data_IF_232346038026
#
_entry.id   IF_232346038026
#
_cell.length_a   1.000
_cell.length_b   1.000
_cell.length_c   1.000
_cell.angle_alpha   90.00
_cell.angle_beta   90.00
_cell.angle_gamma   90.00
#
_symmetry.space_group_name_H-M   'P 1'
#
loop_
_entity.id
_entity.type
_entity.pdbx_description
1 polymer ?
#
# COMPACT_ATOMS: atom_id res chain seq x y z
N UNK A 1 2.39 -15.51 15.63
CA UNK A 1 1.29 -14.88 17.06
C UNK A 1 1.23 -15.89 17.92
N UNK A 2 0.12 -16.75 17.00
CA UNK A 2 -0.44 -17.88 17.98
C UNK A 2 0.71 -19.25 18.15
N UNK A 3 1.54 -19.00 18.17
CA UNK A 3 2.61 -20.13 18.75
C UNK A 3 3.42 -19.33 19.66
N UNK A 4 3.27 -18.25 19.58
CA UNK A 4 3.92 -17.15 20.84
C UNK A 4 3.10 -17.01 21.79
N UNK A 5 1.89 -17.12 21.38
CA UNK A 5 0.66 -16.70 22.44
C UNK A 5 0.93 -18.35 23.33
N UNK A 6 0.90 -19.38 21.95
CA UNK A 6 0.56 -20.84 23.08
C UNK A 6 1.73 -20.97 23.76
N UNK A 7 3.20 -20.61 23.57
CA UNK A 7 4.53 -20.96 24.51
C UNK A 7 4.26 -19.39 25.58
N UNK A 8 3.80 -18.79 25.24
CA UNK A 8 3.42 -17.70 26.23
C UNK A 8 2.49 -18.30 27.96
N UNK A 9 1.76 -19.09 27.36
CA UNK A 9 0.84 -19.71 28.43
C UNK A 9 1.21 -21.29 29.03
N UNK A 10 1.64 -21.94 28.11
CA UNK A 10 2.03 -23.24 28.54
C UNK A 10 3.59 -24.10 28.83
N UNK A 11 4.08 -22.82 28.18
CA UNK A 11 5.66 -23.78 28.07
C UNK A 11 6.13 -23.86 29.41
N UNK A 12 6.80 -24.93 29.57
CA UNK A 12 7.21 -24.98 31.09
C UNK A 12 8.51 -24.38 31.44
N UNK A 13 8.89 -23.93 30.49
CA UNK A 13 10.14 -23.30 30.88
C UNK A 13 9.53 -21.84 31.35
N UNK A 14 10.25 -21.33 32.61
CA UNK A 14 10.07 -19.44 32.87
C UNK A 14 10.48 -18.82 31.36
N UNK A 15 11.37 -19.34 31.12
CA UNK A 15 12.27 -17.76 30.08
C UNK A 15 12.25 -17.92 29.18
N UNK A 16 11.62 -19.05 28.73
CA UNK A 16 10.33 -19.19 27.48
C UNK A 16 9.31 -18.30 27.43
N UNK A 17 8.39 -18.82 28.40
CA UNK A 17 7.30 -17.91 28.27
C UNK A 17 7.82 -16.26 28.70
N UNK A 18 8.34 -16.02 29.09
CA UNK A 18 9.18 -14.64 29.79
C UNK A 18 9.89 -14.06 28.21
N UNK A 19 10.58 -14.71 27.14
CA UNK A 19 11.06 -14.28 26.54
C UNK A 19 9.15 -14.30 24.96
N UNK A 20 8.64 -14.96 25.12
CA UNK A 20 7.42 -15.00 24.86
C UNK A 20 6.44 -13.68 24.93
N UNK A 21 6.20 -13.52 25.93
CA UNK A 21 5.78 -11.91 26.83
C UNK A 21 6.49 -10.97 26.33
N UNK A 22 7.61 -10.64 25.67
CA UNK A 22 8.64 -9.49 25.39
C UNK A 22 8.51 -9.72 23.76
N UNK A 23 8.45 -11.02 23.02
CA UNK A 23 7.88 -11.10 21.72
C UNK A 23 6.76 -10.96 21.04
N UNK A 24 5.81 -9.93 21.82
CA UNK A 24 4.37 -9.53 21.27
C UNK A 24 4.27 -8.29 21.55
N UNK A 25 5.04 -7.77 21.80
CA UNK A 25 5.39 -6.01 21.91
C UNK A 25 6.48 -5.60 20.44
N UNK A 26 5.58 -6.02 19.33
CA UNK A 26 6.54 -5.45 18.00
C UNK A 26 5.85 -5.14 17.03
N UNK A 27 4.48 -5.77 16.42
CA UNK A 27 3.28 -4.85 15.80
C UNK A 27 2.08 -4.56 16.27
N UNK A 28 1.70 -3.75 15.94
CA UNK A 28 0.47 -3.15 16.16
C UNK A 28 -0.52 -4.72 16.27
N UNK A 29 -1.04 -5.66 15.09
CA UNK A 29 -1.14 -6.79 14.87
C UNK A 29 -1.00 -7.79 16.12
N UNK A 30 0.21 -8.07 16.25
CA UNK A 30 1.19 -8.70 17.51
C UNK A 30 0.31 -8.30 18.42
N UNK A 31 0.98 -6.96 19.05
CA UNK A 31 0.66 -6.07 20.38
C UNK A 31 -1.40 -6.82 20.56
N UNK A 32 -2.31 -6.59 19.73
CA UNK A 32 -3.53 -6.29 19.39
C UNK A 32 -4.18 -7.98 19.66
N UNK A 33 -3.68 -8.85 18.86
CA UNK A 33 -4.03 -10.51 19.00
C UNK A 33 -3.02 -11.40 19.88
N UNK A 34 -2.32 -10.49 21.10
CA UNK A 34 -1.57 -11.14 22.13
C UNK A 34 -1.75 -10.53 23.34
N UNK A 35 -3.42 -9.65 23.21
CA UNK A 35 -3.43 -8.91 24.17
C UNK A 35 -4.57 -9.87 25.40
N UNK A 36 -5.18 -10.70 25.21
CA UNK A 36 -6.04 -11.55 25.57
C UNK A 36 -5.26 -12.17 26.21
N UNK A 37 -4.46 -12.73 25.65
CA UNK A 37 -3.22 -13.86 26.16
C UNK A 37 -2.09 -13.45 27.42
N UNK A 38 -1.65 -12.01 27.11
CA UNK A 38 -0.84 -11.22 27.85
C UNK A 38 -1.90 -10.71 29.80
N UNK A 39 -2.99 -10.64 29.44
CA UNK A 39 -4.16 -10.10 30.32
C UNK A 39 -3.88 -11.37 30.99
N UNK A 40 -4.33 -12.41 30.13
CA UNK A 40 -4.52 -13.99 31.14
C UNK A 40 -3.53 -14.34 31.89
N UNK A 41 -2.17 -14.50 31.14
CA UNK A 41 -0.81 -14.56 32.08
C UNK A 41 -0.75 -14.01 32.72
N UNK A 42 -0.74 -12.22 33.06
CA UNK A 42 -0.62 -11.26 34.15
C UNK A 42 -1.27 -11.60 35.42
N UNK A 43 -2.61 -12.49 35.21
CA UNK A 43 -3.27 -12.76 36.46
C UNK A 43 -3.09 -14.22 36.46
N UNK A 44 -2.70 -15.64 35.61
CA UNK A 44 -2.62 -17.09 35.98
C UNK A 44 -1.31 -17.44 36.09
N UNK A 45 0.09 -16.95 35.88
CA UNK A 45 1.36 -16.97 35.46
C UNK A 45 1.88 -17.02 36.76
N UNK A 46 2.23 -18.52 37.17
CA UNK A 46 3.04 -19.08 38.82
C UNK A 46 4.66 -18.32 39.14
N UNK A 47 4.94 -17.70 37.83
CA UNK A 47 6.27 -16.73 37.77
C UNK A 47 6.04 -15.68 38.03
N UNK A 48 6.32 -14.85 38.76
CA UNK A 48 6.98 -13.48 39.37
C UNK A 48 7.65 -12.55 38.19
N UNK A 49 8.56 -13.30 37.75
CA UNK A 49 9.49 -12.28 36.32
C UNK A 49 8.74 -12.55 35.32
N UNK A 50 7.78 -13.71 34.83
CA UNK A 50 6.59 -13.55 34.20
C UNK A 50 5.73 -12.46 34.09
N UNK A 51 5.02 -13.08 34.93
CA UNK A 51 4.22 -11.40 35.35
C UNK A 51 4.38 -10.18 35.46
N UNK A 52 5.61 -9.72 35.77
CA UNK A 52 6.21 -8.62 36.00
C UNK A 52 6.73 -8.24 34.32
N UNK A 53 7.21 -9.30 33.66
CA UNK A 53 7.43 -8.82 32.16
C UNK A 53 6.55 -8.25 31.35
N UNK A 54 5.45 -9.22 31.71
CA UNK A 54 4.18 -9.25 31.02
C UNK A 54 3.48 -7.66 31.30
N UNK A 55 3.49 -7.15 32.30
CA UNK A 55 2.91 -6.29 33.22
C UNK A 55 3.55 -5.16 32.16
N UNK A 56 5.04 -5.17 31.67
CA UNK A 56 5.94 -4.18 31.12
C UNK A 56 5.70 -4.27 29.70
N UNK A 57 5.17 -5.30 29.21
CA UNK A 57 4.39 -5.61 27.72
C UNK A 57 3.53 -4.94 27.76
N UNK A 58 2.50 -4.90 28.36
CA UNK A 58 0.95 -4.54 28.37
C UNK A 58 1.41 -2.65 28.67
N UNK A 59 2.08 -2.24 29.08
CA UNK A 59 2.59 -0.69 29.20
C UNK A 59 2.37 -0.07 28.01
N UNK A 60 3.60 -1.13 26.79
CA UNK A 60 3.75 -0.69 25.38
C UNK A 60 2.58 -0.39 24.76
N UNK A 61 1.47 -1.40 25.56
CA UNK A 61 0.12 -1.15 24.12
C UNK A 61 -1.20 -0.23 24.80
N UNK A 62 -1.32 1.00 23.88
CA UNK A 62 -1.87 2.04 24.80
C UNK A 62 -3.56 1.50 24.34
N UNK A 63 -4.11 0.80 24.95
CA UNK A 63 -4.99 0.17 24.67
C UNK A 63 -6.14 -0.45 25.74
N UNK A 64 -7.65 0.16 25.86
CA UNK A 64 -8.50 -0.36 27.19
C UNK A 64 -7.96 -1.93 27.83
N UNK A 65 -7.98 -2.48 27.24
CA UNK A 65 -8.10 -3.87 28.43
C UNK A 65 -6.99 -3.95 28.28
N UNK A 66 -5.56 -3.42 28.18
CA UNK A 66 -4.16 -3.58 28.73
C UNK A 66 -4.63 -2.96 29.83
N UNK A 67 -5.05 -1.75 29.75
CA UNK A 67 -5.58 -0.93 31.02
C UNK A 67 -5.82 -1.76 32.24
N UNK A 68 -7.34 -2.28 32.01
CA UNK A 68 -7.73 -3.91 32.91
C UNK A 68 -7.34 -4.31 33.22
N UNK A 69 -6.15 -4.90 32.60
CA UNK A 69 -5.55 -6.19 33.41
C UNK A 69 -4.58 -5.28 33.84
N UNK A 70 -3.63 -4.35 33.80
CA UNK A 70 -3.11 -3.88 35.08
C UNK A 70 -3.84 -3.25 36.12
N UNK A 71 -5.26 -2.56 36.12
CA UNK A 71 -5.28 -2.15 37.15
C UNK A 71 -6.38 -3.65 37.84
N UNK A 72 -6.46 -4.65 37.37
CA UNK A 72 -6.69 -6.15 37.84
C UNK A 72 -5.58 -6.14 38.69
N UNK A 73 -4.43 -6.40 37.94
CA UNK A 73 -2.97 -6.49 38.65
C UNK A 73 -2.37 -5.54 39.83
N UNK A 74 -2.96 -4.57 39.71
CA UNK A 74 -3.23 -3.65 41.18
C UNK A 74 -3.84 -3.70 42.28
N UNK A 75 -5.33 -4.75 41.95
CA UNK A 75 -5.88 -4.62 42.93
C UNK A 75 -5.60 -6.31 43.56
N UNK A 76 -5.16 -6.82 42.67
CA UNK A 76 -5.63 -8.66 42.95
C UNK A 76 -4.26 -9.55 43.12
N UNK A 77 -2.91 -8.75 42.47
CA UNK A 77 -1.83 -9.60 42.23
C UNK A 77 -1.13 -9.86 43.70
N UNK A 78 -0.74 -11.30 43.85
CA UNK A 78 -0.30 -11.70 45.66
C UNK A 78 0.88 -10.63 45.67
N UNK A 79 1.90 -10.08 44.39
CA UNK A 79 3.31 -9.93 44.70
C UNK A 79 3.11 -8.19 45.34
N UNK A 80 3.73 -7.71 46.22
CA UNK A 80 3.57 -5.98 46.32
C UNK A 80 4.12 -5.31 45.00
N UNK A 81 5.42 -6.01 44.35
CA UNK A 81 6.41 -5.20 43.54
C UNK A 81 5.44 -5.30 42.04
N UNK A 82 4.89 -6.13 41.49
CA UNK A 82 4.26 -6.46 40.89
C UNK A 82 2.91 -5.17 41.09
N UNK A 83 1.91 -5.18 41.99
CA UNK A 83 1.01 -4.05 42.15
C UNK A 83 1.54 -3.03 41.77
N UNK A 84 2.59 -2.83 42.57
CA UNK A 84 3.46 -1.12 42.43
C UNK A 84 3.83 -1.11 41.13
N UNK A 85 4.33 -2.02 40.02
CA UNK A 85 4.94 -1.70 39.16
C UNK A 85 3.35 -1.46 38.00
N UNK A 86 2.93 -2.61 38.38
CA UNK A 86 1.16 -2.39 37.36
C UNK A 86 0.21 -0.72 37.10
N UNK A 87 0.54 -0.45 38.86
CA UNK A 87 -0.28 1.19 39.30
C UNK A 87 0.52 2.40 38.02
N UNK A 88 1.84 1.98 38.52
CA UNK A 88 2.79 3.49 37.76
C UNK A 88 2.75 3.22 35.87
N UNK A 89 2.36 1.92 35.49
CA UNK A 89 1.77 0.97 34.08
C UNK A 89 0.31 1.69 33.88
N UNK A 90 -0.40 1.25 34.87
CA UNK A 90 -1.71 1.66 34.45
C UNK A 90 -1.57 3.31 34.28
N UNK A 91 -1.07 4.07 35.10
CA UNK A 91 -0.76 5.34 35.27
C UNK A 91 -0.40 6.29 33.74
N UNK A 92 0.33 5.53 33.50
CA UNK A 92 1.40 5.78 31.93
C UNK A 92 0.04 5.53 30.77
N UNK A 93 0.17 3.98 30.58
CA UNK A 93 -1.51 3.90 29.62
C UNK A 93 -2.86 4.84 29.77
N UNK A 94 -2.85 4.82 30.85
CA UNK A 94 -4.29 6.05 30.96
C UNK A 94 -4.05 7.18 30.41
N UNK A 95 -2.72 8.18 30.91
CA UNK A 95 -2.22 8.79 29.92
C UNK A 95 -2.34 8.95 28.65
N UNK A 96 -1.75 7.89 28.35
CA UNK A 96 -1.62 7.80 26.94
C UNK A 96 -2.74 7.76 26.47
N UNK A 97 -4.05 7.07 26.25
CA UNK A 97 -5.36 6.50 25.64
C UNK A 97 -5.90 8.07 26.17
N UNK A 98 -6.14 9.08 27.31
CA UNK A 98 -6.17 10.18 27.44
C UNK A 98 -5.89 11.53 26.18
N UNK A 99 -4.71 11.41 25.86
CA UNK A 99 -3.82 12.28 24.77
C UNK A 99 -3.85 11.98 23.72
N UNK A 100 -4.54 10.47 23.13
CA UNK A 100 -4.31 9.85 21.91
C UNK A 100 -5.40 10.61 20.96
N UNK A 101 -4.37 10.88 19.64
CA UNK A 101 -5.99 11.76 19.09
C UNK A 101 -6.98 10.57 18.53
N UNK A 102 -8.24 11.22 18.24
CA UNK A 102 -9.16 10.35 17.28
C UNK A 102 -9.05 10.19 15.76
N UNK A 103 -9.08 8.94 15.75
CA UNK A 103 -9.22 9.00 14.15
C UNK A 103 -10.08 9.88 13.40
N UNK A 104 -8.97 10.47 12.26
CA UNK A 104 -9.92 11.03 10.98
C UNK A 104 -9.45 10.77 9.46
N UNK A 105 -10.22 10.68 8.92
CA UNK A 105 -9.81 10.34 7.02
C UNK A 105 -9.00 11.56 7.18
N UNK A 106 -7.55 11.30 6.26
CA UNK A 106 -7.17 12.37 5.85
C UNK A 106 -7.20 11.91 4.47
N UNK A 107 -7.27 13.23 3.49
CA UNK A 107 -7.00 13.39 2.36
C UNK A 107 -5.33 12.82 1.98
N UNK A 108 -5.62 12.42 0.73
CA UNK A 108 -4.68 11.68 0.02
C UNK A 108 -3.46 12.69 -0.04
N UNK A 109 -2.42 12.90 0.54
CA UNK A 109 -1.25 14.01 0.46
C UNK A 109 -0.96 14.22 -0.37
N UNK A 110 -0.97 15.51 -1.25
CA UNK A 110 -0.90 16.79 -1.80
C UNK A 110 -1.68 16.82 -3.33
N UNK A 111 -2.79 16.35 -3.02
CA UNK A 111 -4.56 16.56 -3.65
C UNK A 111 -5.09 17.67 -3.67
N UNK A 112 -6.08 18.34 -4.39
CA UNK A 112 -6.99 19.27 -3.85
C UNK A 112 -8.12 18.14 -3.00
N UNK A 113 -9.16 18.93 -3.00
CA UNK A 113 -10.17 18.48 -1.91
C UNK A 113 -11.55 18.86 -2.67
N UNK A 114 -12.16 17.94 -2.84
CA UNK A 114 -12.14 16.29 -3.16
C UNK A 114 -11.07 16.24 -4.08
N UNK A 115 -10.21 15.10 -3.94
CA UNK A 115 -9.12 14.66 -5.33
C UNK A 115 -9.64 14.29 -6.56
N UNK A 116 -9.02 15.09 -7.57
CA UNK A 116 -9.87 15.15 -9.13
C UNK A 116 -8.65 14.49 -10.03
N UNK A 117 -9.41 13.72 -11.02
CA UNK A 117 -8.60 13.09 -11.81
C UNK A 117 -7.48 11.67 -11.29
N UNK A 118 -8.58 11.25 -10.45
CA UNK A 118 -8.02 9.87 -9.96
C UNK A 118 -8.22 8.82 -11.01
N UNK A 119 -6.92 7.88 -11.55
CA UNK A 119 -7.18 7.01 -12.19
C UNK A 119 -7.90 5.98 -12.06
N UNK A 120 -8.04 5.65 -13.16
CA UNK A 120 -9.68 4.42 -12.87
C UNK A 120 -9.15 2.77 -12.48
N UNK A 121 -7.79 2.72 -12.64
CA UNK A 121 -7.20 1.63 -12.32
C UNK A 121 -6.25 1.42 -10.84
N UNK A 122 -6.35 2.77 -10.32
CA UNK A 122 -5.27 2.76 -9.35
C UNK A 122 -6.39 2.42 -7.63
N UNK A 123 -4.96 1.85 -7.02
CA UNK A 123 -5.43 1.33 -5.74
C UNK A 123 -5.60 2.77 -4.99
N UNK A 124 -6.87 2.99 -4.21
CA UNK A 124 -6.86 3.66 -3.61
C UNK A 124 -6.31 3.54 -1.96
N UNK A 125 -5.72 4.64 -1.57
CA UNK A 125 -4.91 4.85 -0.27
C UNK A 125 -5.85 5.95 0.74
N UNK A 126 -6.49 5.34 1.43
CA UNK A 126 -7.19 6.40 2.57
C UNK A 126 -5.61 6.23 3.83
N UNK A 127 -5.37 7.61 4.00
CA UNK A 127 -4.46 7.83 4.87
C UNK A 127 -5.15 8.13 6.33
N UNK A 128 -4.28 8.05 7.31
CA UNK A 128 -5.44 7.97 8.63
C UNK A 128 -4.41 8.59 9.75
N UNK A 129 -5.07 9.68 10.33
CA UNK A 129 -4.29 10.50 11.43
C UNK A 129 -3.66 9.68 12.80
N UNK A 130 -4.69 8.87 12.97
CA UNK A 130 -3.90 7.71 14.20
C UNK A 130 -5.03 6.72 13.49
N UNK A 131 -3.93 5.19 14.16
CA UNK A 131 -3.76 4.13 13.96
C UNK A 131 -5.20 3.57 14.28
N UNK A 132 -6.01 2.75 13.30
CA UNK A 132 -7.62 2.06 13.31
C UNK A 132 -6.52 0.25 13.52
N UNK A 133 -7.80 -0.58 14.90
CA UNK A 133 -7.41 -1.35 14.98
C UNK A 133 -7.86 -2.81 13.64
N UNK A 134 -6.49 -2.95 12.96
CA UNK A 134 -7.09 -4.26 11.53
C UNK A 134 -7.74 -5.20 11.82
N UNK A 135 -7.88 -6.18 13.06
CA UNK A 135 -8.65 -6.80 13.51
C UNK A 135 -10.10 -6.58 13.62
N UNK A 136 -10.67 -5.10 13.40
CA UNK A 136 -11.55 -4.94 13.19
C UNK A 136 -12.36 -4.48 12.00
N UNK A 137 -11.16 -4.62 11.06
CA UNK A 137 -11.99 -4.24 9.58
C UNK A 137 -12.40 -5.58 9.06
N UNK A 138 -13.15 -5.73 9.27
CA UNK A 138 -14.32 -7.55 8.96
C UNK A 138 -14.86 -6.69 7.63
N UNK A 139 -15.05 -7.69 6.73
CA UNK A 139 -15.55 -7.55 5.45
C UNK A 139 -16.85 -6.77 4.98
N UNK A 140 -17.15 -5.66 4.73
CA UNK A 140 -18.32 -4.65 4.70
C UNK A 140 -17.92 -3.51 5.62
N UNK A 141 -17.00 -3.46 6.35
CA UNK A 141 -16.76 -2.11 7.54
C UNK A 141 -16.14 -1.25 6.48
N UNK A 142 -15.73 -1.52 5.45
CA UNK A 142 -15.06 -0.65 4.57
C UNK A 142 -15.70 -0.81 3.17
N UNK A 143 -16.06 -0.07 2.80
CA UNK A 143 -16.79 0.17 1.38
C UNK A 143 -16.54 1.35 -0.09
N UNK A 144 -16.76 1.22 -0.81
CA UNK A 144 -16.25 2.34 -2.23
C UNK A 144 -17.62 1.91 -3.05
N UNK A 145 -18.53 3.26 -3.00
CA UNK A 145 -19.67 2.87 -3.54
C UNK A 145 -20.02 4.43 -4.44
N UNK A 146 -20.27 4.19 -6.05
CA UNK A 146 -20.52 4.92 -6.79
C UNK A 146 -22.11 6.37 -6.30
N UNK A 147 -21.93 7.03 -6.88
CA UNK A 147 -22.57 7.89 -6.99
C UNK A 147 -24.65 7.51 -6.72
N UNK A 148 -24.71 6.68 -7.60
CA UNK A 148 -25.70 6.18 -7.00
C UNK A 148 -26.18 5.04 -5.56
N UNK A 149 -25.08 5.35 -5.19
CA UNK A 149 -24.75 4.71 -3.62
C UNK A 149 -25.01 2.92 -3.91
N UNK A 150 -24.54 2.54 -5.05
CA UNK A 150 -23.97 0.77 -5.33
C UNK A 150 -22.75 0.84 -4.74
N UNK A 151 -22.26 -0.70 -4.35
CA UNK A 151 -21.26 -0.91 -3.80
C UNK A 151 -20.33 -1.33 -4.96
N UNK A 152 -19.40 -0.85 -5.05
CA UNK A 152 -18.18 -1.10 -5.77
C UNK A 152 -17.52 -2.35 -4.93
N UNK A 153 -17.19 -3.81 -5.75
CA UNK A 153 -16.30 -4.94 -4.99
C UNK A 153 -14.64 -4.17 -4.98
N UNK A 154 -14.31 -4.44 -3.75
CA UNK A 154 -12.94 -3.94 -3.25
C UNK A 154 -12.10 -4.40 -2.52
N UNK A 155 -11.23 -5.42 -2.97
CA UNK A 155 -10.35 -5.46 -1.61
C UNK A 155 -9.43 -5.14 -0.45
N UNK A 156 -10.00 -4.64 0.55
CA UNK A 156 -9.47 -3.47 1.85
C UNK A 156 -8.59 -4.60 2.27
N UNK A 157 -7.86 -3.38 2.55
CA UNK A 157 -6.09 -4.32 3.19
C UNK A 157 -5.52 -3.33 4.23
N UNK A 158 -5.74 -3.41 5.17
CA UNK A 158 -5.40 -2.19 6.26
C UNK A 158 -4.27 -2.64 6.83
N UNK A 159 -3.02 -1.30 7.14
CA UNK A 159 -1.55 -1.45 7.22
C UNK A 159 -1.22 -1.92 9.11
N UNK A 160 -1.11 -3.50 8.61
CA UNK A 160 -0.94 -4.23 9.79
C UNK A 160 0.58 -3.92 10.86
N UNK A 161 1.26 -3.25 10.67
CA UNK A 161 2.46 -2.66 11.12
C UNK A 161 1.93 -1.25 12.16
N UNK A 162 1.35 -0.25 11.25
CA UNK A 162 1.08 0.89 12.33
C UNK A 162 -0.38 1.05 11.97
N UNK A 163 -1.22 0.78 11.14
CA UNK A 163 -3.01 0.88 11.34
C UNK A 163 -3.04 2.03 10.68
N UNK A 164 -2.13 2.86 9.43
CA UNK A 164 -2.64 4.92 9.83
C UNK A 164 -2.83 4.37 8.43
N UNK A 165 -2.89 3.70 7.47
CA UNK A 165 -3.26 3.34 6.16
C UNK A 165 -4.47 2.47 5.81
N UNK A 166 -5.38 2.11 4.98
CA UNK A 166 -5.84 1.47 4.24
C UNK A 166 -6.25 1.62 2.55
N UNK A 167 -5.51 0.50 2.32
CA UNK A 167 -5.52 0.22 0.93
C UNK A 167 -6.77 -0.81 0.33
N UNK A 168 -7.46 0.11 -0.52
CA UNK A 168 -8.46 -0.29 -1.55
C UNK A 168 -8.43 -0.78 -3.05
N UNK A 169 -8.49 -2.10 -3.25
CA UNK A 169 -8.21 -2.60 -4.51
C UNK A 169 -9.24 -2.68 -5.05
N UNK A 170 -9.81 -2.05 -6.34
CA UNK A 170 -11.04 -2.36 -7.19
C UNK A 170 -11.05 -3.67 -7.95
N UNK A 171 -12.26 -4.30 -7.71
CA UNK A 171 -12.17 -5.68 -8.33
C UNK A 171 -12.03 -5.84 -10.11
N UNK A 172 -12.81 -4.29 -10.26
CA UNK A 172 -12.57 -3.94 -11.80
C UNK A 172 -12.50 -2.69 -11.77
N UNK A 173 -11.77 -1.72 -13.09
CA UNK A 173 -11.79 -0.66 -13.62
C UNK A 173 -12.57 0.25 -13.15
N UNK A 174 -12.20 1.57 -12.33
CA UNK A 174 -13.76 2.48 -12.14
C UNK A 174 -14.26 3.28 -13.24
N UNK A 175 -15.30 3.67 -13.43
CA UNK A 175 -15.51 4.13 -14.45
C UNK A 175 -15.19 5.96 -14.61
N UNK A 176 -14.80 5.98 -15.83
CA UNK A 176 -14.15 7.47 -15.62
C UNK A 176 -15.13 8.54 -15.47
N UNK A 177 -14.96 10.13 -15.19
CA UNK A 177 -15.58 11.11 -14.75
C UNK A 177 -16.71 10.64 -13.44
N UNK A 178 -16.64 10.07 -12.52
CA UNK A 178 -17.25 9.48 -11.53
C UNK A 178 -17.03 9.71 -10.41
N UNK A 179 -17.50 10.25 -9.70
CA UNK A 179 -17.18 10.54 -7.84
C UNK A 179 -17.94 9.59 -7.86
N UNK A 180 -16.68 8.94 -6.65
CA UNK A 180 -16.60 7.82 -6.16
C UNK A 180 -16.58 8.22 -4.50
N UNK A 181 -17.33 7.47 -3.43
CA UNK A 181 -17.54 7.60 -1.95
C UNK A 181 -16.58 6.38 -1.33
N UNK A 182 -15.62 6.06 -0.20
CA UNK A 182 -14.97 5.68 0.50
C UNK A 182 -16.17 5.89 2.06
N UNK A 183 -16.59 4.79 2.59
CA UNK A 183 -16.70 4.96 3.95
C UNK A 183 -16.36 3.79 4.86
N UNK A 184 -15.55 4.36 5.86
CA UNK A 184 -15.51 3.25 6.98
C UNK A 184 -16.56 3.43 8.03
N UNK A 185 -16.87 2.41 8.02
CA UNK A 185 -18.12 2.02 9.69
C UNK A 185 -17.57 2.50 10.90
N UNK A 186 -18.44 3.12 11.52
CA UNK A 186 -17.84 3.48 13.07
C UNK A 186 -18.26 2.22 13.91
N UNK A 187 -18.12 0.87 13.47
CA UNK A 187 -18.12 -0.13 14.28
C UNK A 187 -16.88 -0.33 14.09
N UNK A 188 -16.01 0.05 13.10
CA UNK A 188 -14.36 0.07 12.96
C UNK A 188 -14.03 0.67 14.70
N UNK A 189 -12.87 -0.05 15.28
CA UNK A 189 -12.32 0.19 16.58
C UNK A 189 -10.62 1.16 15.89
N UNK A 190 -10.52 2.11 16.87
CA UNK A 190 -8.82 2.38 17.16
C UNK A 190 -7.99 1.21 17.62
N UNK A 191 -6.82 1.96 17.58
CA UNK A 191 -6.28 1.10 17.82
C UNK A 191 -6.14 0.81 19.53
N UNK A 192 -6.70 1.58 20.32
CA UNK A 192 -6.89 2.15 21.63
C UNK A 192 -8.43 1.07 22.21
N UNK A 193 -9.15 0.26 21.18
CA UNK A 193 -10.45 -0.70 21.44
C UNK A 193 -11.82 0.74 21.47
N UNK A 194 -11.69 1.58 21.34
CA UNK A 194 -12.65 2.43 21.23
C UNK A 194 -13.42 2.43 19.63
N UNK A 195 -14.81 3.00 19.61
CA UNK A 195 -15.46 2.85 18.21
C UNK A 195 -14.76 3.65 17.78
N UNK A 196 -14.88 4.21 16.55
CA UNK A 196 -14.86 5.66 15.81
C UNK A 196 -15.82 6.81 16.01
N UNK A 197 -15.67 7.85 16.06
CA UNK A 197 -16.78 8.98 16.88
C UNK A 197 -17.80 9.13 15.51
N UNK A 198 -17.25 8.86 14.28
CA UNK A 198 -18.66 8.45 12.97
C UNK A 198 -17.93 7.49 12.18
N UNK A 199 -18.84 7.58 11.22
CA UNK A 199 -18.42 7.11 9.82
C UNK A 199 -17.20 8.20 9.32
N UNK A 200 -15.82 7.26 8.88
CA UNK A 200 -14.84 8.48 7.94
C UNK A 200 -15.41 8.45 6.23
N UNK A 201 -15.77 9.60 5.68
CA UNK A 201 -15.81 9.69 4.68
C UNK A 201 -14.66 10.23 3.57
N UNK A 202 -14.61 9.66 2.31
CA UNK A 202 -13.77 10.36 1.82
C UNK A 202 -14.35 10.49 0.17
N UNK A 203 -14.04 11.13 -0.48
CA UNK A 203 -15.17 11.58 -1.63
C UNK A 203 -13.65 11.45 -3.09
N UNK A 204 -13.47 11.12 -4.09
CA UNK A 204 -12.90 11.91 -5.08
C UNK A 204 -13.32 11.18 -6.94
N UNK A 205 -13.38 11.90 -7.33
CA UNK A 205 -13.37 12.05 -8.58
C UNK A 205 -12.28 11.45 -9.70
N UNK A 206 -12.72 10.46 -10.71
CA UNK A 206 -12.35 9.85 -11.46
C UNK A 206 -11.43 10.55 -12.86
N UNK A 207 -10.39 10.24 -13.43
CA UNK A 207 -10.33 11.02 -14.70
C UNK A 207 -11.54 10.64 -15.59
N UNK A 208 -11.54 12.10 -16.51
CA UNK A 208 -12.34 12.34 -17.50
C UNK A 208 -12.57 11.12 -18.58
N UNK A 209 -11.49 10.84 -18.70
CA UNK A 209 -10.94 9.84 -19.93
C UNK A 209 -9.52 9.21 -19.49
N UNK A 210 -9.59 8.12 -19.70
CA UNK A 210 -8.39 7.48 -19.20
C UNK A 210 -7.81 7.16 -20.56
N UNK A 211 -6.31 7.82 -20.45
CA UNK A 211 -5.01 7.74 -21.61
C UNK A 211 -4.33 6.97 -21.61
N UNK A 212 -3.89 6.26 -22.20
CA UNK A 212 -2.67 5.56 -22.45
C UNK A 212 -1.06 6.72 -22.77
N UNK A 213 -0.47 6.30 -21.44
CA UNK A 213 0.51 7.78 -21.88
C UNK A 213 2.04 6.77 -21.36
N UNK A 214 3.16 7.54 -22.52
CA UNK A 214 4.20 7.48 -22.20
C UNK A 214 4.76 7.68 -20.68
N UNK A 215 5.31 7.01 -19.99
CA UNK A 215 5.92 7.34 -18.77
C UNK A 215 7.53 7.42 -18.61
N UNK A 216 7.97 6.83 -19.07
CA UNK A 216 9.70 6.80 -19.70
C UNK A 216 10.20 6.26 -20.75
N UNK A 217 11.24 6.86 -21.37
CA UNK A 217 11.72 6.02 -22.24
C UNK A 217 13.24 6.27 -21.73
N UNK A 218 14.16 4.88 -21.75
CA UNK A 218 14.97 4.63 -21.53
C UNK A 218 15.58 5.47 -22.52
N UNK A 219 16.61 6.20 -22.15
CA UNK A 219 17.69 6.99 -23.54
C UNK A 219 19.21 6.77 -23.02
N UNK A 220 19.76 6.50 -23.74
CA UNK A 220 21.66 6.72 -23.45
C UNK A 220 21.66 8.43 -23.23
N UNK A 221 22.37 9.16 -22.53
CA UNK A 221 22.68 10.46 -22.03
C UNK A 221 22.19 11.34 -23.34
N UNK A 222 22.84 11.53 -24.47
CA UNK A 222 22.65 12.23 -25.38
C UNK A 222 23.13 11.11 -26.99
N UNK A 223 23.58 10.26 -27.19
CA UNK A 223 23.82 9.05 -28.47
C UNK A 223 23.26 8.10 -28.32
N UNK A 224 22.59 7.50 -28.84
CA UNK A 224 22.95 5.77 -28.95
C UNK A 224 23.45 4.99 -29.52
N UNK A 225 24.17 4.06 -28.99
CA UNK A 225 25.29 2.72 -29.56
C UNK A 225 24.28 2.64 -31.19
N UNK A 226 24.37 1.74 -32.11
CA UNK A 226 23.94 1.58 -32.95
C UNK A 226 23.28 0.03 -32.53
N UNK A 227 23.48 -0.90 -32.00
CA UNK A 227 23.21 -2.41 -31.08
C UNK A 227 21.93 -1.39 -30.36
N UNK A 228 21.30 -0.20 -30.13
CA UNK A 228 20.71 0.14 -29.10
C UNK A 228 19.16 -0.60 -29.10
N UNK A 229 18.74 -1.46 -27.86
CA UNK A 229 17.33 -1.79 -27.97
C UNK A 229 16.48 -0.40 -27.14
N UNK A 230 15.68 -0.03 -27.98
CA UNK A 230 14.89 1.01 -27.43
C UNK A 230 13.53 0.33 -27.08
N UNK A 231 13.58 1.14 -25.44
CA UNK A 231 12.22 0.90 -24.25
C UNK A 231 11.96 1.62 -23.88
N UNK A 232 10.53 1.81 -24.19
CA UNK A 232 9.25 2.98 -23.20
C UNK A 232 8.22 2.34 -22.77
N UNK A 233 8.03 2.86 -21.57
CA UNK A 233 7.44 2.49 -20.74
C UNK A 233 6.16 3.24 -20.20
N UNK A 234 4.93 3.04 -20.29
CA UNK A 234 3.56 3.11 -20.03
C UNK A 234 3.37 3.30 -18.86
N UNK A 235 1.95 4.27 -18.72
CA UNK A 235 1.82 4.17 -17.36
C UNK A 235 0.50 3.08 -17.00
N UNK A 236 -0.15 2.72 -17.86
CA UNK A 236 -0.86 0.82 -17.94
C UNK A 236 -0.59 -0.29 -18.73
N UNK A 237 -0.76 -1.44 -18.55
CA UNK A 237 -0.69 -2.80 -18.83
C UNK A 237 -0.88 -2.33 -20.26
N UNK A 238 -0.36 -2.75 -21.22
CA UNK A 238 -1.09 -2.35 -22.97
C UNK A 238 -2.06 -3.48 -23.83
N UNK A 239 -2.38 -3.31 -23.86
CA UNK A 239 -3.22 -4.82 -24.71
C UNK A 239 -2.31 -5.40 -26.00
N UNK A 240 -1.34 -6.39 -26.02
CA UNK A 240 -0.92 -7.07 -27.02
C UNK A 240 -1.71 -6.78 -28.30
N UNK A 241 -3.03 -7.05 -28.57
CA UNK A 241 -3.34 -6.95 -30.13
C UNK A 241 -3.23 -5.37 -30.50
N UNK A 242 -2.99 -4.21 -29.87
CA UNK A 242 -2.85 -3.32 -30.36
C UNK A 242 -0.95 -2.71 -30.73
N UNK A 243 -0.53 -3.70 -30.41
CA UNK A 243 1.06 -3.49 -30.44
C UNK A 243 1.81 -4.55 -31.56
N UNK A 244 1.70 -3.28 -32.62
CA UNK A 244 2.47 -3.60 -33.83
C UNK A 244 3.18 -2.27 -34.66
N UNK A 245 3.71 -2.72 -35.78
CA UNK A 245 4.76 -2.47 -36.73
C UNK A 245 4.52 -1.05 -37.32
N UNK A 246 3.10 -0.64 -37.39
CA UNK A 246 1.90 0.23 -37.62
C UNK A 246 1.36 1.25 -36.54
N UNK A 247 1.62 0.86 -35.07
CA UNK A 247 1.50 1.66 -33.37
C UNK A 247 2.56 1.77 -32.69
N UNK A 248 3.77 1.30 -32.96
CA UNK A 248 5.10 1.27 -32.73
C UNK A 248 5.91 1.22 -34.23
N UNK A 249 6.34 2.12 -34.22
CA UNK A 249 7.20 2.70 -35.76
C UNK A 249 8.47 3.43 -35.21
N UNK A 250 9.69 2.90 -35.77
CA UNK A 250 10.70 3.27 -35.54
C UNK A 250 11.29 3.44 -37.61
N UNK A 251 11.99 5.07 -37.20
CA UNK A 251 12.32 5.05 -38.71
C UNK A 251 13.68 5.90 -38.72
N UNK A 252 14.55 6.11 -39.90
CA UNK A 252 15.76 6.92 -40.25
C UNK A 252 15.07 7.92 -40.41
N UNK A 253 15.36 9.37 -39.53
CA UNK A 253 14.93 10.21 -39.82
C UNK A 253 15.41 10.70 -41.03
N UNK A 254 16.91 10.39 -41.84
CA UNK A 254 17.30 11.06 -43.19
C UNK A 254 16.54 10.71 -43.78
N UNK A 255 16.11 9.52 -44.31
CA UNK A 255 15.16 8.68 -45.41
C UNK A 255 13.78 8.59 -45.11
N UNK A 256 13.23 9.01 -43.32
CA UNK A 256 12.07 8.34 -43.75
C UNK A 256 11.45 6.56 -43.41
N UNK A 257 12.36 6.37 -43.92
CA UNK A 257 12.30 5.19 -44.11
C UNK A 257 11.92 4.02 -42.83
N UNK A 258 10.62 2.96 -43.02
CA UNK A 258 10.83 1.91 -41.42
C UNK A 258 12.11 1.46 -41.21
N UNK A 259 12.17 1.16 -39.85
CA UNK A 259 13.80 0.22 -39.43
C UNK A 259 12.95 -0.79 -39.47
N UNK A 260 13.26 -1.72 -39.51
CA UNK A 260 13.26 -3.40 -39.27
C UNK A 260 13.43 -3.68 -38.03
N UNK A 261 13.01 -4.32 -37.30
CA UNK A 261 13.39 -4.77 -35.65
C UNK A 261 12.34 -5.70 -34.93
N UNK A 262 12.27 -6.35 -34.19
CA UNK A 262 11.46 -6.99 -32.89
C UNK A 262 11.09 -6.60 -31.96
N UNK A 263 9.72 -6.30 -31.70
CA UNK A 263 8.84 -5.63 -31.05
C UNK A 263 8.80 -7.03 -29.76
N UNK A 264 8.97 -6.54 -28.71
CA UNK A 264 8.03 -7.78 -27.34
C UNK A 264 7.92 -6.93 -26.31
N UNK A 265 6.80 -7.37 -25.70
CA UNK A 265 6.10 -6.88 -24.33
C UNK A 265 6.69 -7.51 -23.34
N UNK A 266 7.05 -6.69 -22.26
CA UNK A 266 7.70 -7.09 -20.63
C UNK A 266 5.98 -7.97 -20.38
N UNK A 267 6.93 -8.73 -19.24
CA UNK A 267 5.68 -9.95 -18.60
C UNK A 267 4.25 -8.66 -18.20
N UNK A 268 4.95 -7.87 -17.60
CA UNK A 268 3.48 -6.92 -16.98
C UNK A 268 3.18 -5.57 -17.73
N UNK A 269 3.09 -6.21 -19.34
CA UNK A 269 2.61 -5.37 -20.36
C UNK A 269 2.90 -3.85 -20.35
N UNK A 270 3.82 -3.98 -19.82
CA UNK A 270 3.94 -1.59 -19.30
C UNK A 270 4.92 -1.52 -20.32
N UNK A 271 6.00 -2.47 -20.93
CA UNK A 271 7.25 -2.10 -21.10
C UNK A 271 7.19 -2.48 -22.57
N UNK A 272 7.41 -1.87 -23.40
CA UNK A 272 7.77 -2.50 -25.25
C UNK A 272 8.91 -2.01 -25.13
N UNK A 273 9.68 -3.30 -25.73
CA UNK A 273 11.06 -2.86 -25.92
C UNK A 273 10.99 -3.65 -27.67
N UNK A 274 12.09 -2.67 -28.43
CA UNK A 274 12.12 -2.71 -29.98
C UNK A 274 13.67 -3.10 -29.92
N UNK A 275 14.06 -4.21 -30.84
CA UNK A 275 15.49 -4.82 -30.97
C UNK A 275 15.53 -4.74 -32.35
N UNK A 276 16.68 -4.12 -32.74
CA UNK A 276 16.86 -3.60 -34.75
C UNK A 276 17.75 -4.51 -35.25
N UNK A 277 16.82 -5.17 -36.31
CA UNK A 277 17.12 -6.52 -37.10
C UNK A 277 18.93 -5.87 -37.45
N UNK A 278 19.08 -5.14 -37.53
CA UNK A 278 20.52 -4.85 -37.77
C UNK A 278 20.87 -3.65 -37.16
N UNK A 279 22.31 -3.07 -36.53
CA UNK A 279 22.37 -2.05 -35.90
C UNK A 279 22.75 -0.82 -36.73
N UNK A 280 21.66 0.25 -35.90
CA UNK A 280 21.30 1.12 -36.90
C UNK A 280 22.37 2.19 -37.27
N UNK A 281 22.56 2.25 -38.87
CA UNK A 281 23.53 3.47 -39.25
C UNK A 281 24.16 4.57 -38.19
N UNK A 282 25.05 4.75 -38.44
CA UNK A 282 26.26 5.81 -37.58
C UNK A 282 25.84 7.04 -37.79
N UNK A 283 25.73 7.98 -37.45
CA UNK A 283 25.70 9.66 -37.62
C UNK A 283 24.28 10.01 -38.24
N UNK A 284 23.44 8.81 -38.23
CA UNK A 284 22.18 8.90 -38.39
C UNK A 284 21.52 8.98 -37.02
N UNK A 285 19.88 10.04 -37.59
CA UNK A 285 19.04 10.12 -36.27
C UNK A 285 17.88 8.95 -36.12
N UNK A 286 17.53 8.15 -35.22
CA UNK A 286 16.59 7.33 -35.07
C UNK A 286 15.23 8.11 -34.80
N UNK A 287 14.14 7.73 -35.02
CA UNK A 287 12.98 8.43 -34.67
C UNK A 287 12.53 7.27 -33.95
N UNK A 288 11.42 7.48 -33.34
CA UNK A 288 10.09 6.52 -32.22
C UNK A 288 9.02 7.30 -32.51
N UNK A 289 8.17 6.77 -33.37
CA UNK A 289 6.81 6.99 -33.54
C UNK A 289 5.65 6.59 -32.48
N UNK A 290 5.13 6.62 -31.49
CA UNK A 290 4.04 5.89 -31.30
C UNK A 290 2.30 6.90 -31.99
N UNK A 291 1.41 5.94 -32.18
CA UNK A 291 0.14 6.02 -32.58
C UNK A 291 -0.76 5.90 -31.52
N UNK A 292 -2.11 6.87 -31.74
CA UNK A 292 -2.94 6.58 -31.54
C UNK A 292 -3.67 5.23 -30.91
N UNK A 293 -3.40 4.33 -31.94
CA UNK A 293 -3.68 2.91 -31.92
C UNK A 293 -3.66 1.94 -30.82
N UNK A 294 -1.81 2.08 -30.18
CA UNK A 294 -1.76 1.90 -29.08
C UNK A 294 -2.84 2.16 -28.14
N UNK A 295 -3.26 0.90 -27.32
CA UNK A 295 -4.41 1.04 -25.86
C UNK A 295 -3.80 -0.06 -25.02
N UNK A 296 -3.85 0.91 -23.79
CA UNK A 296 -4.33 -0.13 -22.54
C UNK A 296 -5.14 -1.86 -22.71
N UNK A 297 -5.54 -2.26 -21.90
CA UNK A 297 -5.94 -3.92 -21.94
C UNK A 297 -7.31 -3.13 -21.58
N UNK A 298 -7.61 -2.41 -21.08
CA UNK A 298 -9.43 -1.97 -21.30
C UNK A 298 -9.85 -1.02 -21.79
N UNK A 299 -8.81 -0.99 -23.71
CA UNK A 299 -9.07 -0.30 -24.65
C UNK A 299 -9.32 1.19 -24.81
N UNK A 300 -8.33 1.90 -23.51
CA UNK A 300 -7.89 3.10 -23.59
C UNK A 300 -6.58 3.30 -24.55
N UNK A 301 -7.12 4.02 -26.10
CA UNK A 301 -5.79 4.67 -26.48
C UNK A 301 -4.70 5.72 -26.30
N UNK A 302 -3.84 6.04 -26.59
CA UNK A 302 -3.15 7.03 -26.30
C UNK A 302 -3.71 8.51 -26.81
N UNK A 303 -3.88 9.66 -26.41
CA UNK A 303 -5.07 10.59 -26.35
C UNK A 303 -4.06 11.54 -27.77
N UNK A 304 -3.05 11.39 -27.71
CA UNK A 304 -2.16 11.55 -28.84
C UNK A 304 -1.02 11.12 -29.16
N UNK A 305 -0.68 11.15 -30.19
CA UNK A 305 0.70 10.53 -31.22
C UNK A 305 1.69 10.81 -30.34
N UNK A 306 3.06 9.92 -29.29
CA UNK A 306 4.30 10.44 -29.17
C UNK A 306 5.48 10.16 -30.07
N UNK A 307 6.71 10.85 -30.33
CA UNK A 307 7.38 11.15 -30.86
C UNK A 307 8.68 11.67 -30.25
N UNK A 308 9.77 10.33 -30.55
CA UNK A 308 11.55 11.34 -29.65
C UNK A 308 12.65 10.48 -30.97
N UNK A 309 13.21 11.15 -30.52
CA UNK A 309 14.77 10.58 -31.98
C UNK A 309 15.56 11.32 -31.31
N UNK A 310 16.55 10.24 -31.40
CA UNK A 310 18.01 9.86 -31.00
C UNK A 310 19.07 10.21 -31.76
N UNK A 311 20.40 10.65 -32.27
CA UNK A 311 21.35 10.51 -32.66
C UNK A 311 21.94 9.43 -32.25
N UNK A 312 22.17 8.50 -33.60
CA UNK A 312 23.10 7.24 -33.13
C UNK A 312 24.52 7.53 -33.33
N UNK A 313 25.70 7.14 -32.04
CA UNK A 313 26.57 7.24 -31.71
C UNK A 313 27.75 7.73 -33.32
N UNK A 314 28.70 8.60 -33.28
CA UNK A 314 29.90 8.24 -34.44
C UNK A 314 30.40 7.28 -33.72
N UNK A 315 30.91 6.53 -34.50
CA UNK A 315 32.37 5.39 -33.71
C UNK A 315 33.07 5.71 -33.31
N UNK A 316 33.71 5.04 -32.57
CA UNK A 316 35.09 5.82 -31.59
C UNK A 316 36.09 5.89 -32.98
N UNK A 317 36.79 7.27 -33.22
CA UNK A 317 37.56 7.48 -33.42
C UNK A 317 38.74 6.84 -33.52
N UNK A 318 39.23 5.79 -34.13
CA UNK A 318 40.11 4.63 -34.18
C UNK A 318 41.50 5.90 -34.02
#
# INVERSE_FOLDING_TARGET
VGAVTDALLRDPTEEVRRAAAAALDCTLLSRLMGLPDLASALVSDRADLVRLQVARTLRGIVHRAALGALERAVRDDPTPEIRRDAARYADEVRRALDQAPRVSALSAPGRPDPPVDFPVDETIILALDAPVNPLTILPGRVSLSDPAGIRVPVLVRPDLVRGLRLALTPATPLAPNTPYTVVVDPAVEDARGELLSGPLRFTFLTEVRPWLKVTAVRTARAEIPPEYVISVRFNRPLDPGTVSSESFQVTIQETGEPYAGTIRLSRDRRVIFFTPARPFPLRHTVNLTLTPDLADTAGNPMEKPFTTAWPVRAGAKI
#
